data_IF_644964379312
#
_entry.id   IF_644964379312
#
_cell.length_a   1.000
_cell.length_b   1.000
_cell.length_c   1.000
_cell.angle_alpha   90.00
_cell.angle_beta   90.00
_cell.angle_gamma   90.00
#
_symmetry.space_group_name_H-M   'P 1'
#
loop_
_entity.id
_entity.type
_entity.pdbx_description
1 polymer ?
#
# COMPACT_ATOMS: atom_id res chain seq x y z
N UNK A 1 -75.87 -10.23 8.10
CA UNK A 1 -74.52 -9.45 8.68
C UNK A 1 -73.34 -10.83 7.99
N UNK A 2 -73.68 -12.07 9.11
CA UNK A 2 -73.00 -13.37 8.73
C UNK A 2 -72.70 -13.31 7.37
N UNK A 3 -73.34 -13.46 6.42
CA UNK A 3 -72.82 -13.59 4.54
C UNK A 3 -71.38 -12.37 4.53
N UNK A 4 -71.78 -11.13 4.57
CA UNK A 4 -70.70 -10.00 4.62
C UNK A 4 -69.32 -9.78 5.20
N UNK A 5 -69.39 -10.79 6.75
CA UNK A 5 -68.20 -10.84 7.35
C UNK A 5 -67.16 -11.73 6.61
N UNK A 6 -68.24 -12.93 6.43
CA UNK A 6 -67.78 -14.32 5.76
C UNK A 6 -67.07 -13.79 4.09
N UNK A 7 -67.60 -12.77 3.66
CA UNK A 7 -66.86 -12.34 2.07
C UNK A 7 -65.88 -11.91 2.69
N UNK A 8 -65.81 -11.07 3.39
CA UNK A 8 -64.96 -9.85 3.82
C UNK A 8 -63.53 -10.35 3.99
N UNK A 9 -63.68 -11.64 4.80
CA UNK A 9 -62.55 -12.68 5.81
C UNK A 9 -61.68 -13.64 4.38
N UNK A 10 -62.68 -14.37 3.31
CA UNK A 10 -62.32 -14.77 2.62
C UNK A 10 -61.48 -13.85 1.24
N UNK A 11 -62.09 -12.37 1.43
CA UNK A 11 -61.24 -11.62 0.40
C UNK A 11 -59.85 -11.23 1.03
N UNK A 12 -60.74 -11.21 2.50
CA UNK A 12 -58.87 -10.95 2.92
C UNK A 12 -57.74 -12.30 2.85
N UNK A 13 -58.68 -13.31 2.97
CA UNK A 13 -57.74 -14.32 2.57
C UNK A 13 -57.38 -14.81 0.77
N UNK A 14 -58.05 -14.30 0.32
CA UNK A 14 -57.59 -14.31 -1.33
C UNK A 14 -56.66 -12.81 -0.99
N UNK A 15 -56.74 -11.93 -0.65
CA UNK A 15 -55.20 -11.04 -0.61
C UNK A 15 -54.12 -11.23 -0.17
N UNK A 16 -54.03 -12.24 1.18
CA UNK A 16 -52.58 -12.32 1.76
C UNK A 16 -52.06 -13.53 1.11
N UNK A 17 -53.37 -14.30 0.52
CA UNK A 17 -52.59 -15.63 -0.42
C UNK A 17 -51.82 -14.81 -1.86
N UNK A 18 -53.12 -14.00 -2.30
CA UNK A 18 -51.89 -12.93 -3.57
C UNK A 18 -50.31 -12.54 -3.15
N UNK A 19 -50.64 -11.84 -2.03
CA UNK A 19 -49.38 -10.86 -1.70
C UNK A 19 -48.23 -12.29 -1.25
N UNK A 20 -48.52 -13.12 -0.50
CA UNK A 20 -47.42 -14.34 -0.27
C UNK A 20 -47.14 -15.07 -1.80
N UNK A 21 -47.90 -15.03 -2.77
CA UNK A 21 -47.32 -15.90 -3.52
C UNK A 21 -46.63 -14.77 -4.76
N UNK A 22 -46.89 -13.19 -4.79
CA UNK A 22 -46.22 -12.48 -5.26
C UNK A 22 -44.85 -11.89 -4.41
N UNK A 23 -45.03 -12.31 -3.18
CA UNK A 23 -43.42 -12.32 -2.37
C UNK A 23 -42.87 -13.46 -3.24
N UNK A 24 -43.22 -14.21 -2.97
CA UNK A 24 -42.20 -15.36 -3.64
C UNK A 24 -42.14 -15.66 -4.99
N UNK A 25 -42.47 -14.60 -5.45
CA UNK A 25 -41.97 -14.31 -6.94
C UNK A 25 -41.07 -13.56 -6.87
N UNK A 26 -41.53 -12.32 -6.37
CA UNK A 26 -40.05 -11.29 -6.41
C UNK A 26 -38.91 -11.85 -5.04
N UNK A 27 -39.19 -12.79 -4.46
CA UNK A 27 -37.75 -13.14 -3.70
C UNK A 27 -37.15 -14.31 -4.70
N UNK A 28 -37.64 -15.21 -6.02
CA UNK A 28 -36.89 -16.28 -6.49
C UNK A 28 -36.27 -15.32 -7.35
N UNK A 29 -37.28 -14.46 -8.71
CA UNK A 29 -36.60 -13.74 -9.22
C UNK A 29 -35.92 -12.66 -8.82
N UNK A 30 -35.92 -12.01 -8.11
CA UNK A 30 -35.07 -10.97 -7.23
C UNK A 30 -33.63 -11.30 -7.09
N UNK A 31 -33.21 -12.75 -6.25
CA UNK A 31 -31.92 -13.67 -6.31
C UNK A 31 -31.32 -13.30 -7.71
N UNK A 32 -31.74 -14.11 -9.09
CA UNK A 32 -31.16 -13.78 -10.24
C UNK A 32 -30.75 -12.50 -10.90
N UNK A 33 -31.83 -11.49 -10.16
CA UNK A 33 -31.54 -9.68 -11.06
C UNK A 33 -30.48 -9.79 -9.92
N UNK A 34 -30.24 -9.82 -8.38
CA UNK A 34 -29.47 -9.34 -7.75
C UNK A 34 -27.70 -9.80 -8.26
N UNK A 35 -27.59 -11.40 -8.60
CA UNK A 35 -26.45 -11.75 -9.06
C UNK A 35 -25.93 -10.95 -10.29
N UNK A 36 -27.17 -10.70 -11.14
CA UNK A 36 -26.40 -10.27 -12.52
C UNK A 36 -26.42 -8.36 -12.08
N UNK A 37 -27.00 -8.34 -10.98
CA UNK A 37 -26.44 -6.39 -11.21
C UNK A 37 -24.78 -6.54 -10.25
N UNK A 38 -25.02 -7.46 -9.14
CA UNK A 38 -23.77 -8.02 -8.76
C UNK A 38 -22.54 -7.86 -10.13
N UNK A 39 -22.62 -9.05 -10.81
CA UNK A 39 -21.99 -9.42 -11.76
C UNK A 39 -21.35 -7.78 -12.62
N UNK A 40 -22.43 -7.09 -13.21
CA UNK A 40 -22.06 -6.20 -13.60
C UNK A 40 -21.01 -5.09 -13.33
N UNK A 41 -21.35 -4.90 -11.33
CA UNK A 41 -20.46 -4.35 -11.03
C UNK A 41 -18.94 -4.55 -10.91
N UNK A 42 -18.96 -5.81 -10.48
CA UNK A 42 -17.56 -6.16 -10.63
C UNK A 42 -16.86 -6.36 -12.09
N UNK A 43 -17.63 -6.53 -13.04
CA UNK A 43 -17.04 -5.95 -14.65
C UNK A 43 -16.91 -4.83 -14.85
N UNK A 44 -17.47 -4.09 -14.26
CA UNK A 44 -17.12 -2.66 -14.76
C UNK A 44 -16.05 -2.24 -13.38
N UNK A 45 -15.96 -2.31 -11.97
CA UNK A 45 -14.84 -2.68 -11.30
C UNK A 45 -13.42 -3.27 -12.21
N UNK A 46 -13.60 -4.24 -12.72
CA UNK A 46 -12.53 -4.90 -13.43
C UNK A 46 -11.99 -4.27 -14.60
N UNK A 47 -12.62 -3.37 -15.72
CA UNK A 47 -12.51 -2.37 -16.49
C UNK A 47 -11.93 -1.25 -15.86
N UNK A 48 -12.17 -0.86 -14.58
CA UNK A 48 -11.62 0.61 -14.04
C UNK A 48 -10.10 -0.16 -13.64
N UNK A 49 -9.86 -1.22 -12.79
CA UNK A 49 -8.63 -2.23 -12.41
C UNK A 49 -7.95 -2.06 -13.91
N UNK A 50 -7.94 -2.85 -14.65
CA UNK A 50 -7.37 -3.16 -16.15
C UNK A 50 -6.86 -1.75 -16.53
N UNK A 51 -7.74 -0.65 -16.37
CA UNK A 51 -7.08 1.30 -17.24
C UNK A 51 -6.34 1.20 -16.04
N UNK A 52 -6.06 1.24 -14.92
CA UNK A 52 -5.12 1.65 -13.57
C UNK A 52 -3.63 0.80 -14.10
N UNK A 53 -3.63 -0.49 -14.38
CA UNK A 53 -2.96 -1.34 -14.41
C UNK A 53 -2.31 -0.87 -15.48
N UNK A 54 -2.86 -0.80 -16.78
CA UNK A 54 -2.16 -0.33 -18.17
C UNK A 54 -1.46 0.96 -18.14
N UNK A 55 -2.02 2.11 -16.98
CA UNK A 55 -1.88 3.00 -17.06
C UNK A 55 -0.38 2.80 -16.30
N UNK A 56 -0.48 2.51 -15.28
CA UNK A 56 1.31 2.16 -14.49
C UNK A 56 2.19 1.36 -15.50
N UNK A 57 1.84 0.51 -16.21
CA UNK A 57 2.53 -0.10 -17.83
C UNK A 57 2.96 0.54 -18.66
N UNK A 58 2.39 1.61 -19.12
CA UNK A 58 2.14 2.96 -19.61
C UNK A 58 3.63 3.43 -19.73
N UNK A 59 3.83 3.58 -17.84
CA UNK A 59 4.43 5.39 -16.97
C UNK A 59 6.29 4.10 -16.90
N UNK A 60 5.97 2.75 -16.38
CA UNK A 60 7.01 2.06 -16.34
C UNK A 60 7.70 2.12 -18.27
N UNK A 61 7.13 1.78 -18.94
CA UNK A 61 7.48 1.74 -20.77
C UNK A 61 8.46 3.26 -20.64
N UNK A 62 7.76 4.20 -20.54
CA UNK A 62 8.36 5.70 -21.01
C UNK A 62 9.62 5.81 -20.28
N UNK A 63 10.00 5.17 -18.62
CA UNK A 63 11.19 4.93 -18.53
C UNK A 63 12.15 4.53 -19.02
N UNK A 64 11.34 2.81 -19.09
CA UNK A 64 12.51 1.89 -20.38
C UNK A 64 12.83 1.95 -21.21
N UNK A 65 12.30 2.48 -22.00
CA UNK A 65 12.67 2.80 -23.57
C UNK A 65 13.57 3.38 -24.12
N UNK A 66 14.12 4.59 -22.98
CA UNK A 66 15.05 5.62 -23.68
C UNK A 66 16.63 5.20 -22.69
N UNK A 67 16.31 4.07 -21.78
CA UNK A 67 17.30 3.41 -20.38
C UNK A 67 17.84 1.85 -21.48
N UNK A 68 16.85 2.03 -22.38
CA UNK A 68 17.31 0.17 -23.17
C UNK A 68 18.50 0.21 -23.92
N UNK A 69 19.21 -1.42 -23.70
CA UNK A 69 20.08 -0.95 -24.70
C UNK A 69 19.75 -1.19 -26.36
N UNK A 70 20.61 -0.84 -27.27
CA UNK A 70 20.26 -0.44 -28.57
C UNK A 70 19.88 -2.52 -28.83
N UNK A 71 19.04 -2.39 -29.75
CA UNK A 71 18.40 -3.57 -30.22
C UNK A 71 17.26 -4.41 -29.58
N UNK A 72 16.81 -4.02 -28.09
CA UNK A 72 15.61 -4.76 -27.86
C UNK A 72 14.23 -4.01 -28.28
N UNK A 73 13.56 -4.68 -28.17
CA UNK A 73 12.19 -4.39 -29.50
C UNK A 73 11.00 -4.39 -28.13
N UNK A 74 9.89 -3.12 -28.44
CA UNK A 74 9.13 -3.22 -27.50
C UNK A 74 8.39 -4.46 -26.86
N UNK A 75 8.37 -5.33 -27.88
CA UNK A 75 8.02 -6.44 -27.42
C UNK A 75 8.59 -7.59 -26.28
N UNK A 76 10.11 -7.38 -25.97
CA UNK A 76 10.60 -7.71 -24.87
C UNK A 76 10.42 -7.19 -23.85
N UNK A 77 10.35 -5.65 -23.49
CA UNK A 77 10.15 -4.80 -22.71
C UNK A 77 8.57 -5.10 -22.03
N UNK A 78 7.88 -5.33 -22.51
CA UNK A 78 6.27 -5.72 -22.38
C UNK A 78 6.54 -7.59 -21.83
N UNK A 79 7.49 -8.11 -22.58
CA UNK A 79 7.77 -9.25 -21.74
C UNK A 79 8.33 -9.76 -20.58
N UNK A 80 9.24 -8.38 -20.66
CA UNK A 80 10.00 -8.20 -19.17
C UNK A 80 9.30 -8.03 -18.17
N UNK A 81 8.56 -6.51 -18.37
CA UNK A 81 7.31 -6.33 -17.59
C UNK A 81 6.30 -7.27 -16.90
N UNK A 82 5.97 -7.59 -17.81
CA UNK A 82 4.15 -8.80 -17.42
C UNK A 82 4.94 -9.86 -16.34
N UNK A 83 6.50 -10.48 -16.98
CA UNK A 83 7.21 -11.37 -16.04
C UNK A 83 7.20 -10.38 -14.43
N UNK A 84 7.74 -9.42 -14.54
CA UNK A 84 8.14 -8.73 -13.13
C UNK A 84 6.70 -8.47 -12.37
N UNK A 85 5.50 -7.85 -12.80
CA UNK A 85 3.76 -8.11 -12.32
C UNK A 85 3.94 -9.69 -11.93
N UNK A 86 3.99 -10.79 -12.59
CA UNK A 86 3.55 -11.83 -12.03
C UNK A 86 4.79 -12.30 -11.13
N UNK A 87 5.86 -11.81 -10.33
CA UNK A 87 6.77 -11.85 -9.59
C UNK A 87 6.16 -12.13 -8.46
N UNK A 88 6.33 -13.06 -7.24
CA UNK A 88 6.01 -13.33 -5.86
C UNK A 88 6.89 -13.94 -5.04
N UNK A 89 6.76 -13.82 -3.91
CA UNK A 89 7.36 -14.67 -2.84
C UNK A 89 6.58 -15.40 -2.16
N UNK A 90 6.82 -16.42 -1.42
CA UNK A 90 6.29 -17.37 -0.77
C UNK A 90 6.91 -16.87 0.62
N UNK A 91 5.66 -16.62 1.19
CA UNK A 91 5.89 -15.92 2.89
C UNK A 91 6.25 -17.44 3.37
N UNK A 92 7.06 -17.58 4.67
CA UNK A 92 7.31 -18.62 5.58
C UNK A 92 6.16 -18.90 6.27
N UNK A 93 6.33 -20.50 6.44
CA UNK A 93 4.72 -20.67 7.04
C UNK A 93 4.84 -20.28 8.52
N UNK A 94 3.49 -19.95 9.00
CA UNK A 94 3.54 -19.33 10.53
C UNK A 94 3.82 -20.25 11.90
N UNK A 95 4.02 -21.60 11.51
CA UNK A 95 4.30 -22.19 12.62
C UNK A 95 5.88 -22.47 12.87
N UNK A 96 6.65 -21.70 12.30
CA UNK A 96 8.08 -22.21 12.21
C UNK A 96 8.66 -20.52 12.86
N UNK A 97 8.79 -20.67 14.57
CA UNK A 97 9.85 -19.86 15.26
C UNK A 97 11.42 -20.05 14.86
N UNK A 98 11.91 -18.92 14.55
CA UNK A 98 11.51 -17.55 14.64
C UNK A 98 11.13 -16.55 13.39
N UNK A 99 10.04 -16.36 13.20
CA UNK A 99 9.14 -15.90 12.31
C UNK A 99 9.56 -14.12 11.18
N UNK A 100 10.15 -13.69 12.71
CA UNK A 100 10.74 -12.58 12.32
C UNK A 100 11.73 -12.06 11.41
N UNK A 101 13.21 -12.88 12.09
CA UNK A 101 14.42 -12.63 11.33
C UNK A 101 14.10 -13.55 10.06
N UNK A 102 13.23 -14.94 9.71
CA UNK A 102 12.96 -14.60 8.05
C UNK A 102 12.27 -14.30 7.71
N UNK A 103 10.97 -13.48 8.13
CA UNK A 103 10.51 -12.91 7.40
C UNK A 103 11.40 -11.33 6.83
N UNK A 104 12.69 -10.72 7.92
CA UNK A 104 13.14 -9.46 7.74
C UNK A 104 14.39 -10.24 6.02
N UNK A 105 14.51 -11.22 6.96
CA UNK A 105 15.60 -11.76 5.26
C UNK A 105 14.81 -11.83 4.28
N UNK A 106 13.55 -12.57 4.25
CA UNK A 106 12.72 -12.16 3.16
C UNK A 106 12.46 -11.37 2.30
N UNK A 107 12.20 -10.58 3.21
CA UNK A 107 12.23 -8.94 2.59
C UNK A 107 13.48 -8.36 2.12
N UNK A 108 14.21 -8.46 2.59
CA UNK A 108 15.49 -8.10 2.22
C UNK A 108 16.31 -8.37 0.72
N UNK A 109 15.94 -9.72 1.13
CA UNK A 109 16.23 -10.42 -0.05
C UNK A 109 15.56 -10.69 -1.45
N UNK A 110 14.50 -10.18 -1.07
CA UNK A 110 13.28 -9.94 -2.07
C UNK A 110 13.74 -8.98 -3.07
N UNK A 111 14.34 -7.63 -2.09
CA UNK A 111 14.42 -6.61 -2.61
C UNK A 111 15.63 -6.43 -3.74
N UNK A 112 16.81 -7.38 -3.14
CA UNK A 112 17.86 -7.27 -3.57
C UNK A 112 17.74 -8.05 -4.87
N UNK A 113 16.48 -9.53 -4.76
CA UNK A 113 16.55 -10.09 -5.74
C UNK A 113 15.66 -9.26 -7.21
N UNK A 114 14.94 -8.29 -6.38
CA UNK A 114 14.07 -7.53 -7.94
C UNK A 114 15.16 -6.52 -8.18
N UNK A 115 15.74 -6.03 -7.66
CA UNK A 115 16.97 -4.62 -8.55
C UNK A 115 17.60 -5.84 -9.37
N UNK A 116 18.11 -7.16 -8.93
CA UNK A 116 19.44 -7.40 -9.66
C UNK A 116 18.53 -8.10 -11.07
N UNK A 117 17.22 -8.81 -10.88
CA UNK A 117 16.26 -9.15 -12.26
C UNK A 117 16.24 -7.90 -13.06
N UNK A 118 16.17 -6.09 -12.97
CA UNK A 118 15.46 -4.74 -12.84
C UNK A 118 17.32 -4.18 -14.43
N UNK A 119 18.57 -5.13 -12.81
CA UNK A 119 20.19 -4.50 -13.60
C UNK A 119 20.14 -5.42 -14.98
N UNK A 120 19.50 -6.65 -14.76
CA UNK A 120 19.94 -7.60 -15.53
C UNK A 120 19.35 -7.55 -17.05
N UNK A 121 17.84 -6.73 -16.76
CA UNK A 121 17.39 -6.28 -18.27
C UNK A 121 18.14 -5.02 -18.61
N UNK A 122 18.14 -4.04 -17.57
CA UNK A 122 18.92 -2.47 -18.03
C UNK A 122 19.98 -2.62 -17.25
N UNK A 123 21.77 -3.00 -17.85
CA UNK A 123 22.81 -2.83 -17.27
C UNK A 123 23.20 -1.57 -16.77
N UNK A 124 23.14 -0.17 -17.68
CA UNK A 124 23.13 0.72 -17.74
C UNK A 124 22.53 1.57 -16.45
N UNK A 125 21.43 0.93 -16.16
CA UNK A 125 20.76 2.13 -15.05
C UNK A 125 21.18 2.94 -13.93
N UNK A 126 20.73 3.88 -13.79
CA UNK A 126 21.02 4.83 -12.82
C UNK A 126 20.30 4.49 -11.32
N UNK A 127 21.02 4.39 -10.14
CA UNK A 127 20.37 4.13 -8.88
C UNK A 127 19.11 4.87 -8.77
N UNK A 128 18.57 5.85 -8.66
CA UNK A 128 17.23 7.29 -8.98
C UNK A 128 16.28 6.70 -9.94
N UNK A 129 16.69 6.10 -11.29
CA UNK A 129 16.13 5.53 -12.01
C UNK A 129 15.32 3.61 -11.59
N UNK A 130 16.68 3.09 -11.23
CA UNK A 130 16.57 2.17 -10.65
C UNK A 130 15.61 1.75 -9.24
N UNK A 131 15.28 2.96 -8.34
CA UNK A 131 14.37 3.43 -7.34
C UNK A 131 12.73 3.04 -7.89
N UNK A 132 13.03 4.45 -8.66
CA UNK A 132 12.10 4.76 -9.54
C UNK A 132 10.73 3.86 -10.04
N UNK A 133 11.38 2.88 -11.21
CA UNK A 133 10.96 1.59 -12.08
C UNK A 133 10.85 0.39 -11.09
N UNK A 134 11.42 0.11 -10.25
CA UNK A 134 10.99 -0.93 -8.79
C UNK A 134 9.70 -0.50 -8.18
N UNK A 135 9.65 0.89 -7.56
CA UNK A 135 8.34 1.55 -6.88
C UNK A 135 7.13 1.19 -7.69
N UNK A 136 7.48 2.12 -8.94
CA UNK A 136 6.03 1.55 -10.47
C UNK A 136 6.00 0.12 -10.66
N UNK A 137 6.84 -0.71 -10.64
CA UNK A 137 6.64 -1.88 -10.72
C UNK A 137 5.61 -2.77 -9.76
N UNK A 138 6.23 -2.44 -8.46
CA UNK A 138 5.51 -2.81 -7.41
C UNK A 138 4.06 -2.38 -6.89
N UNK A 139 4.18 -1.00 -7.46
CA UNK A 139 2.46 -0.55 -7.15
C UNK A 139 1.68 -0.88 -8.24
N UNK A 140 2.08 -1.22 -9.57
CA UNK A 140 1.49 -1.85 -10.52
C UNK A 140 1.39 -3.01 -10.29
N UNK A 141 2.06 -3.58 -9.48
CA UNK A 141 2.23 -5.24 -9.50
C UNK A 141 0.39 -5.28 -8.34
N UNK A 142 0.40 -4.78 -7.78
CA UNK A 142 -0.61 -4.43 -6.50
C UNK A 142 -1.90 -4.74 -7.17
N UNK A 143 -2.12 -3.41 -8.48
CA UNK A 143 -3.29 -2.98 -9.22
C UNK A 143 -3.59 -4.96 -9.60
N UNK A 144 -2.26 -5.45 -10.30
CA UNK A 144 -2.65 -6.41 -11.31
C UNK A 144 -2.93 -7.91 -10.49
N UNK A 145 -2.66 -7.90 -9.25
CA UNK A 145 -2.68 -8.93 -8.70
C UNK A 145 -4.27 -8.82 -7.76
N UNK A 146 -4.79 -7.57 -7.76
CA UNK A 146 -6.38 -7.08 -7.34
C UNK A 146 -6.91 -7.28 -8.55
N UNK A 147 -6.42 -7.13 -9.80
CA UNK A 147 -7.24 -7.36 -10.93
C UNK A 147 -7.19 -8.88 -11.59
N UNK A 148 -6.08 -9.81 -11.27
CA UNK A 148 -6.37 -11.49 -10.99
C UNK A 148 -7.42 -11.63 -9.89
N UNK A 149 -7.60 -11.27 -8.91
CA UNK A 149 -8.13 -11.35 -7.75
C UNK A 149 -9.52 -11.83 -8.55
N UNK A 150 -9.93 -10.72 -8.25
CA UNK A 150 -11.47 -10.09 -8.85
C UNK A 150 -11.97 -10.82 -10.10
N UNK A 151 -10.89 -11.38 -10.97
CA UNK A 151 -11.31 -11.91 -12.21
C UNK A 151 -11.72 -13.08 -11.97
N UNK A 152 -10.89 -13.97 -10.88
CA UNK A 152 -10.92 -15.04 -10.93
C UNK A 152 -12.00 -15.14 -10.32
N UNK A 153 -12.64 -14.31 -9.16
CA UNK A 153 -13.99 -14.66 -8.22
C UNK A 153 -14.81 -14.47 -9.22
N UNK A 154 -15.25 -13.40 -10.04
CA UNK A 154 -16.44 -13.48 -11.12
C UNK A 154 -16.50 -14.33 -11.78
N UNK A 155 -15.34 -14.76 -12.17
CA UNK A 155 -15.35 -16.36 -12.95
C UNK A 155 -15.91 -17.37 -11.84
N UNK A 156 -15.39 -17.78 -11.44
CA UNK A 156 -16.13 -18.61 -10.21
C UNK A 156 -17.38 -18.62 -10.18
N UNK A 157 -17.96 -17.14 -9.52
CA UNK A 157 -19.77 -16.58 -9.55
C UNK A 157 -20.08 -16.92 -10.58
N UNK A 158 -19.65 -16.78 -11.83
CA UNK A 158 -20.44 -17.59 -12.89
C UNK A 158 -20.80 -18.62 -13.70
N UNK A 159 -19.85 -19.45 -13.03
CA UNK A 159 -19.75 -20.95 -13.11
C UNK A 159 -20.63 -21.48 -12.43
N UNK A 160 -20.43 -21.20 -10.98
CA UNK A 160 -21.10 -21.93 -10.69
C UNK A 160 -22.43 -21.54 -10.28
N UNK A 161 -22.87 -20.10 -10.96
CA UNK A 161 -24.14 -19.58 -10.74
C UNK A 161 -24.45 -19.48 -9.62
N UNK A 162 -23.87 -18.89 -8.39
CA UNK A 162 -23.77 -18.56 -7.29
C UNK A 162 -24.17 -17.39 -7.13
N UNK A 163 -25.32 -17.02 -6.84
CA UNK A 163 -25.16 -15.52 -6.45
C UNK A 163 -25.04 -14.67 -5.43
N UNK A 164 -24.64 -15.26 -4.25
CA UNK A 164 -24.57 -15.30 -3.07
C UNK A 164 -23.02 -14.57 -3.02
N UNK A 165 -22.44 -15.89 -4.08
CA UNK A 165 -20.83 -14.99 -3.97
C UNK A 165 -20.43 -14.33 -4.84
N UNK A 166 -21.08 -14.15 -5.90
CA UNK A 166 -21.28 -12.84 -6.41
C UNK A 166 -21.64 -11.62 -5.57
N UNK A 167 -22.05 -11.24 -5.06
CA UNK A 167 -22.98 -10.56 -3.62
C UNK A 167 -22.02 -10.34 -2.79
N UNK A 168 -21.14 -11.23 -2.55
CA UNK A 168 -19.86 -11.08 -1.20
C UNK A 168 -18.58 -10.47 -2.05
N UNK A 169 -18.55 -10.94 -3.29
CA UNK A 169 -17.57 -10.55 -3.92
C UNK A 169 -17.78 -9.05 -4.26
N UNK A 170 -18.78 -8.40 -4.70
CA UNK A 170 -19.60 -7.37 -4.91
C UNK A 170 -19.45 -6.24 -3.65
N UNK A 171 -19.45 -6.69 -2.63
CA UNK A 171 -19.23 -5.93 -1.37
C UNK A 171 -17.77 -5.86 -0.67
N UNK A 172 -16.77 -6.92 -1.40
CA UNK A 172 -15.13 -6.30 -1.27
C UNK A 172 -14.92 -5.83 -2.36
N UNK A 173 -15.43 -5.43 -3.06
CA UNK A 173 -15.27 -4.42 -4.47
C UNK A 173 -14.62 -3.21 -4.09
N UNK A 174 -15.77 -3.04 -3.21
CA UNK A 174 -15.65 -1.00 -2.96
C UNK A 174 -14.06 -1.19 -1.86
N UNK A 175 -13.38 -1.67 -1.11
CA UNK A 175 -12.40 -1.85 -0.47
C UNK A 175 -11.25 -2.01 -1.36
N UNK A 176 -11.57 -2.94 -2.52
CA UNK A 176 -10.39 -3.52 -3.18
C UNK A 176 -10.19 -1.89 -4.19
N UNK A 177 -11.32 -1.25 -4.70
CA UNK A 177 -11.02 -0.33 -5.17
C UNK A 177 -10.66 1.27 -4.55
N UNK A 178 -11.07 1.12 -3.15
CA UNK A 178 -10.01 2.37 -2.49
C UNK A 178 -8.62 2.00 -2.19
N UNK A 179 -8.16 0.67 -2.28
CA UNK A 179 -6.53 -0.25 -1.96
C UNK A 179 -5.87 -0.07 -3.47
N UNK A 180 -6.83 -0.21 -5.02
CA UNK A 180 -6.42 0.09 -5.61
C UNK A 180 -5.83 1.78 -6.28
N UNK A 181 -7.19 2.53 -5.93
CA UNK A 181 -7.04 4.06 -6.07
C UNK A 181 -5.54 4.51 -5.08
N UNK A 182 -5.62 3.86 -4.18
CA UNK A 182 -4.16 4.40 -3.42
C UNK A 182 -2.94 4.22 -4.14
N UNK A 183 -3.34 2.97 -4.55
CA UNK A 183 -1.85 2.43 -5.50
C UNK A 183 -1.76 3.26 -6.75
N UNK A 184 -2.91 3.46 -7.49
CA UNK A 184 -2.82 4.50 -8.47
C UNK A 184 -2.23 5.84 -8.46
N UNK A 185 -2.72 6.38 -7.42
CA UNK A 185 -2.30 7.94 -7.10
C UNK A 185 -0.40 7.66 -6.74
N UNK A 186 -0.45 6.74 -6.02
CA UNK A 186 1.00 6.40 -5.95
C UNK A 186 1.95 6.52 -7.01
N UNK A 187 1.49 5.61 -7.79
CA UNK A 187 2.33 5.32 -9.10
C UNK A 187 2.22 7.25 -9.83
N UNK A 188 1.43 7.84 -9.96
CA UNK A 188 1.69 8.86 -10.24
C UNK A 188 2.41 9.54 -9.68
N UNK A 189 2.58 9.81 -8.19
CA UNK A 189 3.32 10.53 -7.12
C UNK A 189 4.71 10.14 -7.41
N UNK A 190 5.07 8.69 -7.79
CA UNK A 190 6.33 8.08 -7.94
C UNK A 190 7.43 8.36 -9.47
N UNK A 191 6.67 8.88 -10.35
CA UNK A 191 6.83 9.55 -11.55
C UNK A 191 7.23 11.33 -10.73
N UNK A 192 6.65 11.44 -10.00
CA UNK A 192 6.40 13.12 -9.81
C UNK A 192 7.92 13.16 -8.72
N UNK A 193 8.87 12.02 -8.12
CA UNK A 193 9.48 12.16 -7.07
C UNK A 193 8.51 12.54 -5.50
N UNK A 194 7.43 12.88 -5.87
CA UNK A 194 7.00 13.47 -4.55
C UNK A 194 6.79 12.39 -3.53
N UNK A 195 6.82 12.65 -2.23
CA UNK A 195 6.69 12.09 -0.95
C UNK A 195 5.03 11.17 -1.07
N UNK A 196 4.88 10.47 -0.61
CA UNK A 196 3.74 9.43 -0.04
C UNK A 196 3.30 9.00 1.13
N UNK A 197 1.84 9.56 1.97
CA UNK A 197 1.31 8.81 3.13
C UNK A 197 2.00 9.19 4.18
N UNK A 198 3.30 9.05 4.59
CA UNK A 198 4.00 8.64 6.15
C UNK A 198 5.45 9.89 5.91
N UNK A 199 4.87 10.79 5.39
CA UNK A 199 5.91 12.32 5.56
C UNK A 199 6.13 12.95 6.99
N UNK A 200 4.48 12.21 7.66
CA UNK A 200 4.69 12.90 8.96
C UNK A 200 5.52 12.80 10.14
N UNK A 201 6.06 11.25 10.65
CA UNK A 201 7.12 11.00 11.13
C UNK A 201 8.71 11.92 10.79
N UNK A 202 9.17 11.49 9.30
CA UNK A 202 10.18 12.48 9.16
C UNK A 202 9.77 13.97 9.00
N UNK A 203 9.03 14.41 9.11
CA UNK A 203 8.08 16.10 8.58
C UNK A 203 8.35 16.60 10.53
N UNK A 204 8.09 15.63 11.56
CA UNK A 204 7.96 16.01 12.80
C UNK A 204 9.33 15.95 13.57
N UNK A 205 9.97 14.83 12.85
CA UNK A 205 11.43 14.89 13.60
C UNK A 205 12.20 16.07 12.83
N UNK A 206 12.28 16.52 11.66
CA UNK A 206 12.60 17.73 10.90
C UNK A 206 12.17 19.48 11.76
N UNK A 207 11.14 19.52 11.77
CA UNK A 207 10.32 20.42 12.87
C UNK A 207 10.93 20.69 14.32
N UNK A 208 11.15 19.28 15.06
CA UNK A 208 11.87 19.10 16.16
C UNK A 208 12.95 19.85 15.85
N UNK A 209 13.92 19.30 15.07
CA UNK A 209 15.38 19.94 15.14
C UNK A 209 15.45 21.13 14.83
N UNK A 210 14.88 22.19 14.19
CA UNK A 210 14.08 23.55 13.75
C UNK A 210 13.91 23.96 14.66
N UNK A 211 12.98 23.28 15.72
CA UNK A 211 13.04 23.98 16.85
C UNK A 211 13.54 24.01 18.01
N UNK A 212 14.38 23.31 18.24
CA UNK A 212 15.62 23.05 18.93
C UNK A 212 16.87 24.11 18.55
N UNK A 213 16.86 24.23 17.50
CA UNK A 213 18.14 25.00 16.76
C UNK A 213 18.05 26.49 16.98
N UNK A 214 16.47 26.64 16.86
CA UNK A 214 15.79 28.46 17.20
C UNK A 214 16.04 28.76 18.59
N UNK A 215 15.79 27.53 19.63
CA UNK A 215 15.23 27.97 21.47
C UNK A 215 16.80 27.93 21.65
N UNK A 216 17.77 27.41 20.71
CA UNK A 216 19.17 27.71 21.76
C UNK A 216 20.13 28.86 22.00
N UNK A 217 18.95 29.91 21.02
CA UNK A 217 19.57 31.18 20.35
C UNK A 217 21.15 31.12 19.74
N UNK A 218 21.38 29.74 18.76
CA UNK A 218 22.32 29.96 17.75
C UNK A 218 22.05 31.18 16.63
N UNK A 219 22.69 31.83 16.69
CA UNK A 219 23.21 32.86 15.35
C UNK A 219 23.33 32.12 14.43
N UNK A 220 22.58 32.60 13.23
CA UNK A 220 22.78 32.27 12.08
C UNK A 220 24.05 32.62 11.21
N UNK A 221 25.11 32.45 11.80
CA UNK A 221 26.35 33.11 11.13
C UNK A 221 27.22 31.87 11.21
N UNK A 222 28.02 30.90 12.20
CA UNK A 222 28.76 29.73 11.56
C UNK A 222 27.93 28.73 11.61
N UNK A 223 28.65 28.27 10.12
CA UNK A 223 27.83 26.37 9.49
C UNK A 223 28.86 25.42 9.98
N UNK A 224 28.76 25.59 11.34
CA UNK A 224 29.70 24.68 12.48
C UNK A 224 29.12 24.20 13.52
N UNK A 225 28.23 24.54 14.28
CA UNK A 225 27.94 23.87 15.69
C UNK A 225 26.55 23.00 15.43
N UNK A 226 26.08 21.82 15.12
CA UNK A 226 25.92 20.34 15.80
C UNK A 226 25.51 19.98 14.78
N UNK A 227 26.76 19.32 13.97
CA UNK A 227 26.80 18.49 12.80
C UNK A 227 27.43 17.36 13.05
N UNK A 228 27.51 16.90 13.93
CA UNK A 228 28.05 15.62 14.08
C UNK A 228 27.98 14.54 13.00
N UNK A 229 29.32 14.28 12.00
CA UNK A 229 29.02 13.37 11.46
C UNK A 229 28.75 11.97 11.67
N UNK A 230 27.85 12.01 11.96
CA UNK A 230 26.99 10.57 12.29
C UNK A 230 26.76 9.90 10.92
N UNK A 231 27.46 8.79 10.79
CA UNK A 231 27.38 8.20 9.55
C UNK A 231 25.91 8.07 8.79
N UNK A 232 26.29 8.70 7.49
CA UNK A 232 24.99 7.64 6.79
C UNK A 232 24.71 6.29 7.17
N UNK A 233 23.88 6.17 7.84
CA UNK A 233 23.20 4.96 8.47
C UNK A 233 23.21 4.33 6.81
N UNK A 234 24.11 3.09 6.59
CA UNK A 234 23.53 2.29 4.75
C UNK A 234 22.10 2.34 4.92
N UNK A 235 21.70 2.37 3.93
CA UNK A 235 20.06 2.24 3.06
C UNK A 235 19.65 3.75 3.26
N UNK A 236 20.05 5.11 3.51
CA UNK A 236 19.32 6.10 3.18
C UNK A 236 18.56 6.55 4.59
N UNK A 237 19.25 6.34 5.72
CA UNK A 237 18.94 6.94 7.06
C UNK A 237 19.49 8.09 7.38
N UNK A 238 18.88 9.44 7.96
CA UNK A 238 19.92 10.61 8.41
C UNK A 238 19.83 10.39 10.08
N UNK A 239 20.50 10.67 10.47
CA UNK A 239 20.90 10.54 12.37
C UNK A 239 21.33 11.91 12.51
N UNK A 240 20.85 12.49 13.33
CA UNK A 240 21.38 13.93 13.92
C UNK A 240 21.12 13.73 15.01
N UNK A 241 21.79 14.11 16.17
CA UNK A 241 22.16 14.72 17.37
C UNK A 241 21.57 15.93 18.06
N UNK A 242 20.94 16.14 19.06
CA UNK A 242 20.42 17.29 19.42
C UNK A 242 20.68 17.41 21.12
N UNK A 243 20.64 18.07 22.24
CA UNK A 243 20.93 18.39 23.31
C UNK A 243 19.00 19.37 23.44
N UNK A 244 18.56 18.65 24.18
CA UNK A 244 17.16 19.12 24.25
C UNK A 244 16.94 18.83 26.06
N UNK A 245 16.27 19.89 26.59
CA UNK A 245 16.03 19.88 28.08
C UNK A 245 17.10 19.21 29.04
N UNK A 246 18.53 19.33 28.87
CA UNK A 246 19.46 18.70 29.01
C UNK A 246 20.15 17.03 29.03
N UNK A 247 18.97 16.80 28.16
CA UNK A 247 18.90 15.48 27.34
C UNK A 247 19.32 15.57 26.23
N UNK A 248 20.07 14.26 25.97
CA UNK A 248 20.98 13.71 24.71
C UNK A 248 19.68 13.21 23.72
N UNK A 249 19.32 13.72 23.30
CA UNK A 249 18.55 13.15 21.90
C UNK A 249 19.16 12.64 20.64
N UNK A 250 19.35 11.30 20.60
CA UNK A 250 19.52 11.15 18.76
C UNK A 250 18.01 11.22 17.93
N UNK A 251 17.87 11.80 16.87
CA UNK A 251 16.54 11.78 15.72
C UNK A 251 17.19 10.17 14.62
N UNK A 252 16.34 9.81 14.28
CA UNK A 252 16.75 9.18 12.96
C UNK A 252 15.79 9.71 12.16
N UNK A 253 15.71 9.17 10.72
CA UNK A 253 14.99 9.85 9.63
C UNK A 253 15.67 9.31 8.61
N UNK A 254 14.48 9.16 7.23
CA UNK A 254 14.77 8.72 6.11
C UNK A 254 15.03 10.08 5.31
N UNK A 255 15.89 9.43 4.40
CA UNK A 255 16.51 10.44 3.42
C UNK A 255 15.72 10.73 2.10
N UNK A 256 14.29 11.69 2.22
CA UNK A 256 13.54 12.26 1.25
C UNK A 256 14.59 12.87 0.54
N UNK A 257 13.76 13.11 -0.69
CA UNK A 257 12.60 12.96 -1.05
C UNK A 257 12.63 11.46 -1.76
N UNK A 258 13.94 10.79 -1.94
CA UNK A 258 13.65 9.64 -2.58
C UNK A 258 12.62 8.44 -2.39
N UNK A 259 12.33 7.89 -3.60
CA UNK A 259 10.98 6.66 -2.45
C UNK A 259 11.91 5.79 -2.37
N UNK A 260 12.86 5.60 -1.74
CA UNK A 260 13.85 4.47 -0.80
C UNK A 260 13.58 5.58 0.77
N UNK A 261 12.57 4.26 1.25
CA UNK A 261 12.43 4.21 3.05
C UNK A 261 13.74 4.05 4.12
N UNK A 262 14.41 3.11 3.55
CA UNK A 262 15.77 2.09 4.39
C UNK A 262 15.16 1.38 5.16
N UNK A 263 16.22 0.35 6.24
CA UNK A 263 15.63 -0.12 7.06
C UNK A 263 15.93 0.40 8.46
N UNK A 264 14.81 1.18 8.77
CA UNK A 264 14.91 1.27 10.12
C UNK A 264 15.19 0.88 11.29
N UNK A 265 14.77 -0.21 11.19
CA UNK A 265 15.23 -1.33 12.48
C UNK A 265 16.40 -1.71 12.61
N UNK A 266 16.99 -1.61 11.23
CA UNK A 266 18.56 -1.84 11.23
C UNK A 266 19.24 -0.59 11.90
N UNK A 267 19.07 0.34 11.67
CA UNK A 267 19.60 1.65 11.50
C UNK A 267 19.13 2.12 13.16
N UNK A 268 17.82 1.76 13.65
CA UNK A 268 18.20 1.62 15.03
C UNK A 268 18.88 0.84 16.14
N UNK A 269 19.01 -0.45 15.37
CA UNK A 269 20.06 -1.74 16.37
C UNK A 269 21.78 -1.31 15.84
N UNK A 270 21.83 -0.67 15.09
CA UNK A 270 23.29 -0.28 14.80
C UNK A 270 23.48 1.04 16.04
N UNK A 271 22.64 2.13 15.63
CA UNK A 271 22.96 3.28 16.91
C UNK A 271 23.09 2.48 17.95
N UNK A 272 22.10 1.76 18.51
CA UNK A 272 22.22 0.95 19.83
C UNK A 272 23.18 0.46 20.23
N UNK A 273 23.96 -0.26 19.22
CA UNK A 273 25.24 -0.79 19.15
C UNK A 273 26.04 -0.54 19.65
N UNK A 274 26.65 1.11 18.93
CA UNK A 274 27.47 1.87 18.60
C UNK A 274 27.29 2.85 20.46
N UNK A 275 25.76 3.39 20.65
CA UNK A 275 25.87 3.66 22.32
C UNK A 275 26.09 2.36 23.36
N UNK A 276 26.17 1.52 23.16
CA UNK A 276 26.53 0.36 23.69
C UNK A 276 27.93 -0.05 23.99
N UNK A 277 28.51 0.46 22.59
CA UNK A 277 30.03 0.97 22.90
C UNK A 277 30.83 1.62 24.08
N UNK A 278 30.15 2.67 23.61
CA UNK A 278 30.25 3.91 24.51
C UNK A 278 30.01 4.01 26.07
N UNK A 279 29.39 2.69 26.16
CA UNK A 279 28.46 2.40 27.88
C UNK A 279 27.47 3.42 28.09
N UNK A 280 26.87 4.10 26.60
CA UNK A 280 25.57 4.76 26.96
C UNK A 280 24.50 4.16 26.84
N UNK A 281 23.64 4.22 27.85
CA UNK A 281 22.29 3.14 27.44
C UNK A 281 20.83 4.24 27.12
N UNK A 282 20.22 3.87 26.14
CA UNK A 282 19.22 4.99 25.94
C UNK A 282 18.07 4.11 26.93
N UNK A 283 17.91 5.66 27.44
CA UNK A 283 16.70 5.36 28.79
C UNK A 283 15.11 5.45 27.83
N UNK A 284 14.75 5.67 26.60
CA UNK A 284 13.98 5.67 26.41
C UNK A 284 13.83 5.93 24.25
N UNK A 285 12.94 5.21 23.70
CA UNK A 285 12.88 5.47 22.44
C UNK A 285 11.16 5.85 22.15
N UNK A 286 11.30 6.54 21.19
CA UNK A 286 10.23 7.32 21.03
C UNK A 286 10.23 7.28 19.33
N UNK A 287 8.95 5.97 19.23
CA UNK A 287 8.80 6.15 17.44
C UNK A 287 7.37 7.52 17.21
N UNK A 288 7.76 8.07 15.62
CA UNK A 288 6.75 9.02 15.32
C UNK A 288 6.05 8.47 14.45
N UNK A 289 5.21 7.79 14.01
CA UNK A 289 4.18 7.37 12.90
C UNK A 289 3.10 7.47 12.25
N UNK A 290 2.73 7.71 11.12
CA UNK A 290 1.01 7.88 10.40
C UNK A 290 0.69 6.51 10.75
N UNK A 291 -0.62 6.66 11.24
CA UNK A 291 -2.13 5.52 11.43
C UNK A 291 -2.88 5.82 10.33
N UNK A 292 -2.98 4.84 9.44
CA UNK A 292 -4.16 5.21 8.87
C UNK A 292 -5.64 5.59 9.59
N UNK A 293 -6.21 7.01 9.04
CA UNK A 293 -7.34 7.10 10.15
C UNK A 293 -8.81 5.94 9.87
N UNK A 294 -9.58 6.08 10.93
CA UNK A 294 -10.93 5.26 10.39
C UNK A 294 -12.07 6.47 9.93
N UNK A 295 -12.79 5.85 9.04
CA UNK A 295 -13.98 6.79 8.52
C UNK A 295 -14.38 7.83 9.44
N UNK A 296 -14.76 7.46 10.63
CA UNK A 296 -15.38 8.47 11.79
C UNK A 296 -14.52 9.03 12.71
N UNK A 297 -12.90 8.62 12.41
CA UNK A 297 -12.12 9.49 13.43
C UNK A 297 -11.39 10.80 12.50
N UNK A 298 -11.58 12.01 13.89
CA UNK A 298 -10.87 12.74 12.92
C UNK A 298 -9.37 13.09 12.74
N UNK A 299 -9.35 13.75 11.43
CA UNK A 299 -7.82 13.60 10.82
C UNK A 299 -7.17 14.82 12.03
N UNK A 300 -5.35 14.21 12.30
CA UNK A 300 -5.04 15.17 12.94
C UNK A 300 -5.15 14.23 14.83
N UNK A 301 -5.50 13.41 14.78
CA UNK A 301 -5.85 13.09 16.02
C UNK A 301 -4.73 12.08 16.53
N UNK A 302 -4.02 12.21 17.46
CA UNK A 302 -2.49 12.12 18.30
C UNK A 302 -3.15 11.06 19.04
N UNK A 303 -2.52 9.94 18.60
CA UNK A 303 -2.64 8.70 19.44
C UNK A 303 -1.44 8.22 20.62
N UNK A 304 -1.30 8.01 21.75
CA UNK A 304 -0.04 7.82 22.30
C UNK A 304 -0.21 6.36 23.17
N UNK A 305 0.60 5.82 23.68
CA UNK A 305 0.53 4.16 24.06
C UNK A 305 2.07 4.37 24.27
#
# INVERSE_FOLDING_TARGET
MSQFTDFLAQFNNFLTTFFIILLLLVFFYGQNWQGWYAGQQIKKSLKGLNKWKKHGINLIRKIIEPISPEGITTREINDFINRMLDFFVIPPVQLDPPIYGKLRYLMSYREERYSKLIKQFLPNIDKSSLATISALLNATTEIHNLHKKVRHNLIIGEKTKSYLFLLSTASEITQIMIKARAYRTAIDSFMKKSPIGDSIGPMAVNEFLKESQKNNNLNTTDNNHFKMKLQKCDHGIYSSEIIFEERRCICLRPNGPDVIVGNIGEAVENVILELRGEKLHPSILISIDAITRLEGEKLGTVAQG
#
